data_IF_006278452546
#
_entry.id   IF_006278452546
#
_cell.length_a   1.000
_cell.length_b   1.000
_cell.length_c   1.000
_cell.angle_alpha   90.00
_cell.angle_beta   90.00
_cell.angle_gamma   90.00
#
_symmetry.space_group_name_H-M   'P 1'
#
loop_
_entity.id
_entity.type
_entity.pdbx_description
1 polymer ?
#
# COMPACT_ATOMS: atom_id res chain seq x y z
N UNK A 1 -1.45 9.56 2.36
CA UNK A 1 -1.42 11.35 1.77
C UNK A 1 0.03 11.82 1.82
N UNK A 2 0.19 13.06 1.09
CA UNK A 2 0.92 13.74 0.87
C UNK A 2 0.95 15.49 1.70
N UNK A 3 1.52 16.25 1.72
CA UNK A 3 1.33 17.44 2.67
C UNK A 3 3.24 17.79 2.67
N UNK A 4 2.75 19.15 3.09
CA UNK A 4 4.39 20.16 3.41
C UNK A 4 4.04 20.24 4.78
N UNK A 5 3.14 20.02 5.48
CA UNK A 5 3.30 19.76 6.96
C UNK A 5 2.63 18.54 7.65
N UNK A 6 3.88 18.04 8.35
CA UNK A 6 3.68 16.52 8.95
C UNK A 6 2.31 16.16 10.17
N UNK A 7 2.33 17.11 11.03
CA UNK A 7 1.42 16.81 11.78
C UNK A 7 -0.22 16.50 11.01
N UNK A 8 -0.57 17.26 9.96
CA UNK A 8 -2.06 17.34 9.10
C UNK A 8 -1.74 15.70 8.18
N UNK A 9 -0.68 14.97 8.44
CA UNK A 9 -0.42 13.64 7.77
C UNK A 9 -0.86 12.70 9.15
N UNK A 10 -0.63 12.74 10.14
CA UNK A 10 -1.41 12.25 11.66
C UNK A 10 -2.47 11.68 11.03
N UNK A 11 -2.80 10.13 11.21
CA UNK A 11 -2.19 8.74 11.81
C UNK A 11 -1.50 8.32 10.33
N UNK A 12 -1.69 8.71 8.84
CA UNK A 12 -1.18 8.39 8.22
C UNK A 12 0.35 8.41 7.96
N UNK A 13 1.04 6.95 7.93
CA UNK A 13 2.39 7.07 7.59
C UNK A 13 2.53 6.47 6.11
N UNK A 14 3.31 7.04 5.48
CA UNK A 14 3.46 6.54 4.07
C UNK A 14 4.88 5.76 3.69
N UNK A 15 4.34 4.66 3.60
CA UNK A 15 5.71 3.81 3.08
C UNK A 15 6.33 4.33 2.22
N UNK A 16 5.96 4.77 1.39
CA UNK A 16 6.40 5.81 0.10
C UNK A 16 7.65 6.39 0.47
N UNK A 17 9.19 5.87 -0.13
CA UNK A 17 10.45 6.42 0.14
C UNK A 17 10.19 7.08 -1.16
N UNK A 18 11.37 7.77 -1.10
CA UNK A 18 11.59 8.88 -2.44
C UNK A 18 11.23 8.17 -3.52
N UNK A 19 10.48 9.41 -4.49
CA UNK A 19 9.46 8.83 -5.87
C UNK A 19 9.48 10.18 -6.08
N UNK A 20 9.98 9.90 -7.74
CA UNK A 20 9.84 10.96 -8.51
C UNK A 20 8.85 10.45 -9.60
N UNK A 21 7.60 11.57 -9.82
CA UNK A 21 6.09 11.60 -10.66
C UNK A 21 6.43 13.39 -11.25
N UNK A 22 5.41 12.65 -12.32
CA UNK A 22 5.79 14.04 -13.05
C UNK A 22 4.74 15.29 -12.54
N UNK A 23 5.54 16.40 -12.70
CA UNK A 23 4.92 17.52 -12.25
C UNK A 23 3.62 17.85 -12.90
N UNK A 24 2.40 18.28 -12.03
CA UNK A 24 1.19 18.94 -12.31
C UNK A 24 1.08 19.94 -11.04
N UNK A 25 0.21 20.36 -11.39
CA UNK A 25 -0.31 21.86 -10.58
C UNK A 25 -0.74 21.43 -9.42
N UNK A 26 -1.39 20.38 -8.80
CA UNK A 26 -1.50 20.14 -7.74
C UNK A 26 -0.18 20.34 -6.71
N UNK A 27 1.10 19.68 -7.25
CA UNK A 27 2.10 19.52 -6.47
C UNK A 27 2.72 20.57 -6.26
N UNK A 28 2.55 21.86 -7.55
CA UNK A 28 3.62 23.06 -7.61
C UNK A 28 2.42 23.99 -6.98
N UNK A 29 1.47 23.59 -6.48
CA UNK A 29 0.39 24.89 -5.36
C UNK A 29 0.83 23.90 -3.90
N UNK A 30 1.09 22.95 -3.74
CA UNK A 30 1.20 22.64 -2.85
C UNK A 30 3.10 23.20 -1.81
N UNK A 31 4.01 23.04 -2.61
CA UNK A 31 4.88 23.49 -3.30
C UNK A 31 5.09 25.17 -2.63
N UNK A 32 4.64 25.22 -3.28
CA UNK A 32 4.86 27.53 -3.57
C UNK A 32 3.86 27.44 -1.87
N UNK A 33 2.46 27.11 -1.49
CA UNK A 33 2.43 26.72 -0.35
C UNK A 33 3.14 26.74 0.68
N UNK A 34 3.83 25.57 0.96
CA UNK A 34 5.15 25.42 1.46
C UNK A 34 5.87 26.53 1.86
N UNK A 35 6.42 27.08 0.47
CA UNK A 35 7.44 28.21 0.64
C UNK A 35 6.67 29.00 1.30
N UNK A 36 5.21 29.60 1.07
CA UNK A 36 4.82 30.66 1.99
C UNK A 36 4.50 30.26 3.78
N UNK A 37 5.24 28.72 4.18
CA UNK A 37 4.16 28.54 5.28
C UNK A 37 2.80 28.24 5.58
N UNK A 38 1.94 28.60 4.29
CA UNK A 38 0.88 27.89 4.68
C UNK A 38 0.49 26.12 4.30
N UNK A 39 0.04 25.41 5.93
CA UNK A 39 0.16 24.38 5.81
C UNK A 39 -1.14 23.61 4.82
N UNK A 40 -0.61 22.64 4.09
CA UNK A 40 -1.42 22.18 2.59
C UNK A 40 -1.50 20.31 2.73
N UNK A 41 -2.12 19.80 2.39
CA UNK A 41 -2.12 18.18 2.32
C UNK A 41 -3.29 18.31 0.85
N UNK A 42 -1.99 16.86 0.57
CA UNK A 42 -3.13 15.96 -0.65
C UNK A 42 -3.70 14.70 -0.43
N UNK A 43 -4.65 14.13 -1.07
CA UNK A 43 -5.33 12.95 -0.81
C UNK A 43 -5.09 12.44 -2.57
N UNK A 44 -4.55 11.14 -2.78
CA UNK A 44 -4.40 10.14 -3.43
C UNK A 44 -5.74 9.04 -3.47
N UNK A 45 -6.28 8.67 -4.49
CA UNK A 45 -7.07 7.54 -4.27
C UNK A 45 -6.19 6.40 -5.14
N UNK A 46 -6.17 5.37 -4.72
CA UNK A 46 -5.24 4.12 -5.53
C UNK A 46 -6.26 3.42 -6.18
N UNK A 47 -6.31 3.65 -8.14
CA UNK A 47 -7.59 3.03 -8.31
C UNK A 47 -6.78 1.86 -9.09
N UNK A 48 -7.49 0.65 -9.18
CA UNK A 48 -6.61 -0.83 -9.91
C UNK A 48 -6.47 -0.05 -11.32
N UNK A 49 -5.10 -0.37 -11.87
CA UNK A 49 -5.06 -0.05 -13.01
C UNK A 49 -5.85 -0.36 -14.67
N UNK A 50 -6.72 -1.80 -14.41
CA UNK A 50 -6.91 -2.39 -15.12
C UNK A 50 -8.84 -1.29 -15.12
N UNK A 51 -8.98 -0.65 -14.20
CA UNK A 51 -10.27 0.10 -13.94
C UNK A 51 -10.09 1.54 -14.93
N UNK A 52 -9.03 1.90 -14.96
CA UNK A 52 -8.78 3.03 -15.81
C UNK A 52 -10.01 3.64 -16.73
N UNK A 53 -10.21 2.18 -17.73
CA UNK A 53 -10.86 3.30 -18.72
C UNK A 53 -12.81 2.68 -18.18
N UNK A 54 -12.75 2.55 -17.18
CA UNK A 54 -14.31 2.42 -16.63
C UNK A 54 -14.93 4.00 -15.50
N UNK A 55 -15.91 4.35 -15.99
CA UNK A 55 -16.05 5.51 -14.81
C UNK A 55 -15.99 4.40 -12.70
N UNK A 56 -15.32 4.84 -12.36
CA UNK A 56 -14.77 3.89 -10.97
C UNK A 56 -16.00 5.54 -9.67
N UNK A 57 -17.14 5.43 -9.45
CA UNK A 57 -17.00 6.19 -8.02
C UNK A 57 -17.33 5.56 -7.00
N UNK A 58 -16.46 4.70 -6.57
CA UNK A 58 -15.82 4.66 -5.38
C UNK A 58 -14.01 5.18 -5.01
N UNK A 59 -13.54 5.14 -6.06
CA UNK A 59 -12.56 6.49 -5.79
C UNK A 59 -13.08 8.10 -5.29
N UNK A 60 -14.12 8.35 -6.33
CA UNK A 60 -14.47 9.70 -5.44
C UNK A 60 -15.12 9.75 -4.21
N UNK A 61 -15.72 8.62 -4.10
CA UNK A 61 -16.45 8.65 -2.47
C UNK A 61 -15.35 8.37 -1.29
N UNK A 62 -14.22 7.69 -1.68
CA UNK A 62 -13.26 7.15 -0.91
C UNK A 62 -12.55 9.09 -0.76
N UNK A 63 -12.19 9.82 -1.64
CA UNK A 63 -11.49 10.99 -1.51
C UNK A 63 -12.21 11.87 -0.79
N UNK A 64 -13.47 12.10 -1.01
CA UNK A 64 -14.42 12.73 -0.15
C UNK A 64 -14.74 12.82 1.58
N UNK A 65 -14.67 10.98 1.55
CA UNK A 65 -14.70 10.78 2.88
C UNK A 65 -13.55 10.82 3.28
N UNK A 66 -12.08 10.92 2.88
CA UNK A 66 -11.03 11.45 3.41
C UNK A 66 -10.94 13.21 3.55
N UNK A 67 -11.23 13.71 3.03
CA UNK A 67 -11.32 15.01 3.03
C UNK A 67 -12.23 15.40 4.22
N UNK A 68 -13.68 15.02 4.55
CA UNK A 68 -14.71 15.09 5.60
C UNK A 68 -14.26 14.68 6.69
N UNK A 69 -13.50 13.45 6.78
CA UNK A 69 -12.72 13.14 7.94
C UNK A 69 -11.68 13.71 8.62
N UNK A 70 -10.85 14.47 7.64
CA UNK A 70 -9.67 15.68 7.97
C UNK A 70 -9.83 16.93 8.19
N UNK A 71 -10.64 17.36 7.29
CA UNK A 71 -10.98 19.08 7.48
C UNK A 71 -12.87 19.11 8.80
N UNK A 72 -13.30 17.79 9.16
CA UNK A 72 -14.63 17.89 9.97
C UNK A 72 -15.92 17.97 8.56
N UNK A 73 -15.85 18.60 7.91
CA UNK A 73 -16.68 19.10 6.73
C UNK A 73 -17.45 18.24 6.53
N UNK A 74 -19.11 18.23 6.40
CA UNK A 74 -19.59 17.89 6.14
C UNK A 74 -20.03 17.56 4.57
N UNK A 75 -19.65 16.62 3.46
CA UNK A 75 -19.76 15.97 1.98
C UNK A 75 -20.38 15.49 1.64
N UNK A 76 -21.81 15.68 1.35
CA UNK A 76 -22.75 15.23 0.56
C UNK A 76 -22.18 14.37 -0.65
N UNK A 77 -22.12 12.42 0.19
CA UNK A 77 -21.63 11.98 -0.56
C UNK A 77 -22.76 10.84 -0.85
N UNK A 78 -23.71 10.65 -1.03
CA UNK A 78 -25.71 10.14 -0.37
C UNK A 78 -25.12 9.34 -2.24
N UNK A 79 -25.25 9.58 -3.15
CA UNK A 79 -25.50 9.49 -4.49
C UNK A 79 -24.30 8.86 -4.97
N UNK A 80 -22.94 9.09 -4.48
CA UNK A 80 -22.23 7.96 -4.72
C UNK A 80 -21.94 6.43 -4.41
N UNK A 81 -22.53 6.61 -3.08
CA UNK A 81 -22.66 5.18 -3.03
C UNK A 81 -23.86 4.13 -3.66
N UNK A 82 -24.48 4.74 -4.10
CA UNK A 82 -25.45 3.85 -5.29
C UNK A 82 -25.20 3.47 -7.03
N UNK A 83 -24.69 5.13 -7.34
CA UNK A 83 -23.35 4.97 -8.65
C UNK A 83 -21.87 4.24 -8.07
N UNK A 84 -21.13 4.10 -7.29
CA UNK A 84 -20.29 3.16 -7.05
C UNK A 84 -20.77 1.66 -6.95
N UNK A 85 -21.85 0.84 -6.39
CA UNK A 85 -22.41 -0.08 -6.35
C UNK A 85 -22.45 -0.39 -8.16
N UNK A 86 -23.19 0.61 -8.50
CA UNK A 86 -23.43 -0.24 -10.14
C UNK A 86 -22.42 -0.28 -10.90
N UNK A 87 -21.91 0.82 -10.87
CA UNK A 87 -20.58 0.81 -11.63
C UNK A 87 -19.79 -0.94 -11.32
N UNK A 88 -19.12 -0.98 -9.97
CA UNK A 88 -18.91 -2.29 -9.42
C UNK A 88 -19.79 -3.48 -10.52
N UNK A 89 -20.45 -3.06 -10.55
CA UNK A 89 -21.70 -4.44 -10.66
C UNK A 89 -21.31 -4.65 -12.52
N UNK A 90 -21.40 -4.05 -13.04
CA UNK A 90 -21.50 -3.49 -14.37
C UNK A 90 -20.01 -4.00 -15.08
N UNK A 91 -18.77 -3.53 -13.89
CA UNK A 91 -17.55 -4.30 -14.46
C UNK A 91 -17.53 -5.65 -13.75
N UNK A 92 -17.78 -6.12 -12.83
CA UNK A 92 -18.09 -7.39 -12.84
C UNK A 92 -18.71 -8.65 -13.94
N UNK A 93 -19.71 -7.54 -14.61
CA UNK A 93 -20.35 -8.35 -15.70
C UNK A 93 -19.50 -8.52 -16.81
N UNK A 94 -18.22 -7.63 -17.08
CA UNK A 94 -17.80 -7.48 -18.15
C UNK A 94 -16.84 -8.64 -18.16
N UNK A 95 -15.81 -8.29 -16.65
CA UNK A 95 -15.09 -9.75 -16.33
C UNK A 95 -15.76 -10.69 -16.64
N UNK A 96 -16.95 -11.19 -16.44
CA UNK A 96 -17.63 -12.87 -16.59
C UNK A 96 -17.65 -13.00 -17.38
N UNK A 97 -17.76 -11.96 -18.24
CA UNK A 97 -17.70 -12.12 -20.11
C UNK A 97 -16.95 -12.10 -20.62
N UNK A 98 -15.70 -12.47 -20.13
CA UNK A 98 -14.21 -12.60 -20.28
C UNK A 98 -12.82 -13.48 -19.41
N UNK A 99 -12.99 -15.04 -19.70
CA UNK A 99 -12.28 -15.54 -18.59
C UNK A 99 -11.31 -15.35 -18.66
N UNK A 100 -10.04 -14.64 -20.18
CA UNK A 100 -9.04 -14.31 -19.55
C UNK A 100 -9.08 -13.23 -18.97
N UNK A 101 -9.58 -12.26 -19.07
CA UNK A 101 -9.67 -11.11 -18.44
C UNK A 101 -9.79 -11.31 -16.98
N UNK A 102 -10.65 -12.20 -16.36
CA UNK A 102 -11.29 -12.32 -15.11
C UNK A 102 -9.95 -13.34 -14.12
N UNK A 103 -9.08 -13.80 -15.25
CA UNK A 103 -7.73 -14.72 -14.90
C UNK A 103 -7.03 -13.89 -14.19
N UNK A 104 -6.90 -13.11 -15.36
CA UNK A 104 -5.62 -11.44 -15.27
C UNK A 104 -6.02 -10.78 -13.73
N UNK A 105 -7.09 -10.06 -14.03
CA UNK A 105 -7.47 -9.48 -12.66
C UNK A 105 -7.38 -10.23 -11.19
N UNK A 106 -7.90 -11.47 -11.61
CA UNK A 106 -7.60 -12.61 -10.23
C UNK A 106 -6.15 -12.45 -9.49
N UNK A 107 -5.15 -12.15 -10.29
CA UNK A 107 -3.90 -12.66 -10.02
C UNK A 107 -3.35 -11.12 -9.78
N UNK A 108 -3.78 -9.97 -10.30
CA UNK A 108 -3.61 -8.38 -9.68
C UNK A 108 -4.19 -8.15 -8.40
N UNK A 109 -5.44 -8.76 -8.26
CA UNK A 109 -5.86 -8.56 -6.68
C UNK A 109 -5.01 -9.68 -5.68
N UNK A 110 -5.04 -10.70 -6.14
CA UNK A 110 -3.89 -11.08 -5.07
C UNK A 110 -2.67 -10.82 -4.90
N UNK A 111 -1.95 -10.28 -6.12
CA UNK A 111 -1.00 -9.48 -6.10
C UNK A 111 -1.13 -8.32 -4.76
N UNK A 112 -2.00 -7.36 -4.95
CA UNK A 112 -2.37 -6.25 -4.17
C UNK A 112 -2.74 -6.24 -2.88
N UNK A 113 -3.50 -7.55 -2.55
CA UNK A 113 -3.56 -7.83 -1.09
C UNK A 113 -2.25 -8.66 -0.81
N UNK A 114 -1.32 -9.22 -0.83
CA UNK A 114 -0.43 -9.90 -0.72
C UNK A 114 0.78 -8.59 -0.01
N UNK A 115 0.85 -7.31 -0.78
CA UNK A 115 1.50 -6.16 -0.86
C UNK A 115 0.87 -5.72 0.44
N UNK A 116 -0.47 -5.46 0.51
CA UNK A 116 -0.99 -5.03 1.77
C UNK A 116 -0.63 -5.73 2.92
N UNK A 117 -0.90 -6.80 2.96
CA UNK A 117 -0.51 -7.73 3.85
C UNK A 117 0.51 -7.30 4.66
N UNK A 118 1.62 -7.34 3.33
CA UNK A 118 3.08 -7.11 3.80
C UNK A 118 3.15 -5.36 4.73
N UNK A 119 2.72 -4.81 3.76
CA UNK A 119 2.84 -3.29 4.36
C UNK A 119 1.55 -3.27 5.72
N UNK A 120 0.90 -4.16 5.63
CA UNK A 120 -0.23 -3.95 7.64
C UNK A 120 1.32 -4.66 8.63
N UNK A 121 1.70 -5.55 8.06
CA UNK A 121 2.68 -6.66 8.83
C UNK A 121 4.08 -5.91 9.33
N UNK A 122 4.60 -4.70 8.50
CA UNK A 122 5.47 -3.95 8.52
C UNK A 122 5.14 -2.98 9.63
N UNK A 123 3.96 -2.46 9.55
CA UNK A 123 2.89 -1.37 10.56
C UNK A 123 3.14 -2.02 12.33
N UNK A 124 2.99 -3.70 12.41
CA UNK A 124 3.37 -4.06 13.39
C UNK A 124 5.26 -3.65 13.27
N UNK A 125 5.50 -3.54 14.20
CA UNK A 125 7.48 -2.95 13.98
C UNK A 125 8.03 -4.42 14.24
N UNK A 126 9.62 -4.33 14.13
CA UNK A 126 9.96 -5.95 13.79
C UNK A 126 10.18 -6.29 14.98
N UNK A 127 9.44 -5.77 16.37
CA UNK A 127 8.99 -6.47 17.17
C UNK A 127 7.94 -7.39 17.31
N UNK A 128 6.69 -7.12 16.24
CA UNK A 128 5.85 -8.09 16.10
C UNK A 128 5.77 -9.35 15.36
N UNK A 129 7.53 -8.87 14.71
CA UNK A 129 7.89 -10.32 13.81
C UNK A 129 8.94 -11.26 14.41
N UNK A 130 8.78 -11.04 16.06
CA UNK A 130 9.69 -11.91 17.05
C UNK A 130 8.47 -12.35 18.04
N UNK A 131 8.51 -13.27 18.73
CA UNK A 131 7.50 -13.70 19.37
C UNK A 131 7.63 -12.91 21.02
N UNK A 132 8.44 -12.35 21.11
CA UNK A 132 8.80 -11.58 22.09
C UNK A 132 8.99 -10.27 21.83
N UNK A 133 8.87 -9.12 21.28
CA UNK A 133 8.59 -7.80 21.20
C UNK A 133 9.69 -6.97 20.57
N UNK A 134 10.87 -7.37 20.49
CA UNK A 134 12.18 -7.05 20.20
C UNK A 134 13.18 -7.14 19.12
N UNK A 135 13.78 -6.05 19.06
CA UNK A 135 14.66 -6.14 17.70
C UNK A 135 16.33 -6.64 18.80
N UNK A 136 16.88 -7.70 17.89
CA UNK A 136 17.60 -8.89 17.82
C UNK A 136 18.93 -7.81 17.91
N UNK A 137 19.26 -8.22 19.30
CA UNK A 137 20.99 -7.71 19.53
C UNK A 137 22.09 -7.73 18.58
N UNK A 138 22.75 -7.36 18.63
CA UNK A 138 23.78 -7.61 16.89
C UNK A 138 24.68 -9.02 17.55
N UNK A 139 24.72 -9.47 19.10
CA UNK A 139 25.08 -10.42 19.02
C UNK A 139 24.18 -11.72 18.81
N UNK A 140 22.91 -11.48 19.17
CA UNK A 140 21.89 -12.04 18.75
C UNK A 140 22.05 -12.62 16.85
N UNK A 141 22.09 -11.60 16.39
CA UNK A 141 22.13 -11.38 14.90
C UNK A 141 23.33 -12.11 14.58
N UNK A 142 24.77 -12.06 15.53
CA UNK A 142 26.10 -13.11 15.09
C UNK A 142 25.82 -14.44 14.98
N UNK A 143 25.03 -14.55 16.23
CA UNK A 143 25.08 -16.29 15.94
C UNK A 143 24.27 -16.84 15.27
N UNK A 144 23.04 -16.30 15.01
CA UNK A 144 21.99 -17.06 13.98
C UNK A 144 23.23 -16.60 12.44
N UNK A 145 24.06 -15.68 12.16
CA UNK A 145 24.47 -16.02 10.93
C UNK A 145 25.60 -16.87 10.94
N UNK A 146 26.55 -16.75 11.86
CA UNK A 146 27.22 -18.25 12.37
C UNK A 146 26.46 -19.63 12.00
N UNK A 147 25.73 -19.57 12.38
CA UNK A 147 24.69 -21.30 12.61
C UNK A 147 23.98 -21.40 11.37
N UNK A 148 23.64 -20.49 10.17
CA UNK A 148 23.18 -20.43 9.03
C UNK A 148 24.68 -20.68 8.06
N UNK A 149 25.87 -19.99 8.23
CA UNK A 149 26.69 -20.67 7.91
C UNK A 149 27.85 -21.60 7.99
N UNK A 150 27.57 -22.49 9.20
CA UNK A 150 27.68 -23.90 9.95
C UNK A 150 26.21 -24.64 8.78
N UNK A 151 25.24 -24.18 8.64
CA UNK A 151 24.02 -25.29 8.43
C UNK A 151 24.87 -25.41 6.50
N UNK A 152 24.80 -24.38 5.78
CA UNK A 152 26.17 -24.34 4.68
C UNK A 152 26.75 -25.43 4.39
N UNK A 153 27.66 -25.26 5.51
CA UNK A 153 28.84 -26.22 5.59
C UNK A 153 28.87 -27.10 5.94
N UNK A 154 28.10 -27.60 6.71
CA UNK A 154 27.25 -29.05 6.81
C UNK A 154 26.59 -29.76 5.48
N UNK A 155 25.96 -28.68 4.49
CA UNK A 155 25.19 -29.61 3.30
C UNK A 155 26.27 -30.49 2.03
N UNK A 156 27.72 -30.23 2.41
CA UNK A 156 28.60 -31.10 1.24
C UNK A 156 29.26 -31.82 2.34
N UNK A 157 28.40 -33.12 2.96
CA UNK A 157 29.78 -34.27 3.33
C UNK A 157 29.03 -34.87 1.79
N UNK A 158 29.43 -35.99 1.00
CA UNK A 158 29.30 -36.88 0.09
C UNK A 158 29.63 -38.04 0.94
N UNK A 159 28.30 -38.30 1.21
CA UNK A 159 28.09 -40.12 1.80
C UNK A 159 28.65 -40.75 0.41
N UNK A 160 30.11 -41.40 0.67
CA UNK A 160 30.22 -42.45 0.01
C UNK A 160 29.86 -43.67 0.48
N UNK A 161 29.29 -44.03 -0.04
CA UNK A 161 28.38 -46.18 0.15
C UNK A 161 29.52 -46.71 -0.18
N UNK A 162 29.90 -47.61 1.15
CA UNK A 162 30.81 -48.93 0.65
C UNK A 162 31.22 -49.48 -0.74
N UNK A 163 32.15 -49.42 -0.83
CA UNK A 163 32.48 -50.89 -1.58
C UNK A 163 34.05 -50.74 -1.79
#
# INVERSE_FOLDING_TARGET
MHGNEPTLLSPYTSVLGEIEVPGHLGAMLELHLGEHGIPSMGITAQVPHYLVQFEFPRAAQTLLNGVASLTGLVVPTADLQPAAVRAETEVAEQLVGNDEFATVVAALEQQYDQLNALQQGVSGGISDLTPQGGVPTGDEIAAQVEEFLQSLAEGDEPKDPDS
#
